data_IF_068480602527
#
_entry.id   IF_068480602527
#
_cell.length_a   1.000
_cell.length_b   1.000
_cell.length_c   1.000
_cell.angle_alpha   90.00
_cell.angle_beta   90.00
_cell.angle_gamma   90.00
#
_symmetry.space_group_name_H-M   'P 1'
#
loop_
_entity.id
_entity.type
_entity.pdbx_description
1 polymer ?
#
# COMPACT_ATOMS: atom_id res chain seq x y z
N UNK A 1 6.90 -19.82 26.20
CA UNK A 1 7.76 -18.99 25.34
C UNK A 1 7.39 -19.31 24.06
N UNK A 2 6.90 -18.04 23.10
CA UNK A 2 7.17 -16.96 23.12
C UNK A 2 6.15 -16.18 22.48
N UNK A 3 5.39 -15.04 22.39
CA UNK A 3 4.60 -14.61 22.16
C UNK A 3 5.05 -13.78 21.28
N UNK A 4 4.04 -13.27 20.02
CA UNK A 4 3.90 -12.06 18.95
C UNK A 4 4.85 -12.34 17.38
N UNK A 5 4.25 -11.84 17.15
CA UNK A 5 4.33 -10.95 15.58
C UNK A 5 3.76 -11.94 14.29
N UNK A 6 3.30 -11.53 13.05
CA UNK A 6 2.37 -10.59 12.69
C UNK A 6 1.34 -10.63 11.90
N UNK A 7 -0.25 -9.54 12.27
CA UNK A 7 -0.81 -9.43 11.79
C UNK A 7 -0.87 -8.79 10.73
N UNK A 8 -0.66 -8.90 9.68
CA UNK A 8 -1.04 -8.74 7.91
C UNK A 8 -1.31 -9.22 7.37
N UNK A 9 -2.64 -10.14 7.56
CA UNK A 9 -3.74 -10.62 6.17
C UNK A 9 -4.87 -9.29 6.38
N UNK A 10 -4.17 -8.22 5.94
CA UNK A 10 -5.21 -7.30 5.68
C UNK A 10 -5.93 -7.82 4.28
N UNK A 11 -6.92 -8.74 4.09
CA UNK A 11 -8.00 -8.93 3.16
C UNK A 11 -8.97 -8.20 3.01
N UNK A 12 -8.16 -6.77 2.04
CA UNK A 12 -9.37 -5.48 1.77
C UNK A 12 -9.62 -6.09 0.25
N UNK A 13 -10.83 -5.73 0.26
CA UNK A 13 -11.62 -5.86 -1.41
C UNK A 13 -10.87 -4.80 -2.56
N UNK A 14 -11.70 -4.84 -3.54
CA UNK A 14 -10.80 -4.27 -4.51
C UNK A 14 -11.30 -2.99 -4.23
N UNK A 15 -10.24 -1.61 -4.24
CA UNK A 15 -10.58 -0.11 -4.44
C UNK A 15 -9.32 0.16 -4.38
N UNK A 16 -9.16 1.59 -4.79
CA UNK A 16 -7.72 2.33 -5.58
C UNK A 16 -6.87 2.06 -4.51
N UNK A 17 -7.13 1.44 -2.76
CA UNK A 17 -6.47 1.74 -1.98
C UNK A 17 -5.99 0.35 -1.94
N UNK A 18 -6.33 -0.70 -2.44
CA UNK A 18 -5.60 -1.95 -2.31
C UNK A 18 -4.80 -2.31 -3.56
N UNK A 19 -4.79 -1.48 -4.55
CA UNK A 19 -3.98 -1.35 -5.63
C UNK A 19 -2.47 -1.09 -5.12
N UNK A 20 -2.80 0.48 -4.50
CA UNK A 20 -1.39 1.02 -3.59
C UNK A 20 -0.92 -0.04 -2.59
N UNK A 21 -1.87 -0.65 -2.41
CA UNK A 21 -1.43 -1.77 -0.92
C UNK A 21 -0.01 -2.52 -1.71
N UNK A 22 -0.85 -3.39 -2.95
CA UNK A 22 -0.18 -4.01 -3.73
C UNK A 22 0.75 -3.70 -4.31
N UNK A 23 1.34 -3.14 -4.49
CA UNK A 23 2.35 -2.05 -5.49
C UNK A 23 3.33 -2.06 -4.54
N UNK A 24 2.88 -1.21 -3.25
CA UNK A 24 4.17 -1.28 -2.13
C UNK A 24 4.16 -2.65 -1.54
N UNK A 25 3.97 -3.16 -1.33
CA UNK A 25 4.13 -5.22 -0.32
C UNK A 25 5.21 -5.20 -1.44
N UNK A 26 4.53 -5.60 -2.61
CA UNK A 26 5.81 -6.12 -4.03
C UNK A 26 7.32 -5.53 -4.00
N UNK A 27 6.79 -4.33 -4.00
CA UNK A 27 8.59 -3.85 -3.91
C UNK A 27 9.02 -3.07 -2.38
N UNK A 28 8.69 -3.18 -1.52
CA UNK A 28 9.37 -3.58 -0.29
C UNK A 28 9.66 -4.88 -0.06
N UNK A 29 9.03 -6.32 -0.71
CA UNK A 29 9.46 -7.44 -0.20
C UNK A 29 10.88 -7.50 -1.30
N UNK A 30 10.94 -6.69 -2.52
CA UNK A 30 12.03 -7.27 -3.45
C UNK A 30 13.40 -5.89 -2.95
N UNK A 31 13.14 -4.72 -2.10
CA UNK A 31 13.86 -4.14 -1.52
C UNK A 31 14.49 -4.62 -0.10
N UNK A 32 13.67 -5.79 0.77
CA UNK A 32 13.85 -5.90 1.93
C UNK A 32 14.75 -7.35 1.48
N UNK A 33 13.67 -8.36 0.54
CA UNK A 33 15.35 -8.98 0.22
C UNK A 33 16.38 -8.90 -0.76
N UNK A 34 16.72 -7.59 -1.09
CA UNK A 34 17.95 -7.50 -1.91
C UNK A 34 18.82 -7.00 -0.57
N UNK A 35 18.49 -6.09 0.50
CA UNK A 35 18.93 -5.32 1.49
C UNK A 35 19.45 -6.98 3.08
N UNK A 36 18.63 -8.06 2.75
CA UNK A 36 18.43 -8.98 3.58
C UNK A 36 17.63 -8.70 4.99
N UNK A 37 16.71 -7.39 4.87
CA UNK A 37 15.81 -6.98 5.50
C UNK A 37 14.95 -6.77 5.58
N UNK A 38 13.92 -7.90 5.41
CA UNK A 38 12.78 -8.26 4.77
C UNK A 38 12.00 -7.06 5.75
N UNK A 39 11.93 -7.18 6.98
CA UNK A 39 11.46 -5.87 7.79
C UNK A 39 11.49 -4.52 7.57
N UNK A 40 12.47 -4.40 6.92
CA UNK A 40 12.78 -2.68 6.94
C UNK A 40 11.84 -2.59 5.38
N UNK A 41 12.53 -3.61 4.38
CA UNK A 41 11.96 -3.07 2.86
C UNK A 41 9.97 -3.32 3.44
N UNK A 42 9.61 -4.44 3.91
CA UNK A 42 8.24 -4.29 4.19
C UNK A 42 7.49 -3.20 4.91
N UNK A 43 7.85 -2.47 5.75
CA UNK A 43 7.61 -1.30 6.34
C UNK A 43 7.70 -0.27 5.42
N UNK A 44 8.99 -0.39 4.59
CA UNK A 44 9.08 1.03 3.80
C UNK A 44 8.16 1.00 2.28
N UNK A 45 8.03 -0.20 2.32
CA UNK A 45 6.54 -0.50 1.07
C UNK A 45 5.48 -0.54 1.44
N UNK A 46 5.06 -0.71 2.88
CA UNK A 46 3.61 -0.54 3.22
C UNK A 46 3.29 1.22 3.27
N UNK A 47 4.12 1.71 4.19
CA UNK A 47 4.52 3.60 4.27
C UNK A 47 3.90 3.69 2.48
N UNK A 48 4.86 3.66 1.56
CA UNK A 48 4.93 3.96 0.23
C UNK A 48 3.36 3.21 -0.24
N UNK A 49 3.22 2.51 -0.17
CA UNK A 49 1.80 2.07 -0.65
C UNK A 49 0.73 2.45 -0.36
N UNK A 50 0.58 2.77 0.84
CA UNK A 50 -0.75 3.75 1.53
C UNK A 50 -0.29 5.19 1.07
N UNK A 51 0.59 5.65 0.95
CA UNK A 51 0.65 7.15 0.73
C UNK A 51 0.54 7.42 -0.45
N UNK A 52 1.01 6.65 -2.00
CA UNK A 52 0.76 6.57 -3.15
C UNK A 52 -1.10 6.02 -3.15
N UNK A 53 -1.50 5.42 -2.58
CA UNK A 53 -2.82 4.49 -2.39
C UNK A 53 -3.84 6.01 -2.05
N UNK A 54 -3.39 6.45 -1.10
CA UNK A 54 -4.18 7.97 -0.82
C UNK A 54 -4.18 9.29 -1.28
N UNK A 55 -2.98 9.00 -1.96
CA UNK A 55 -2.97 10.30 -2.81
C UNK A 55 -3.51 9.96 -4.21
N UNK A 56 -3.55 8.74 -5.28
CA UNK A 56 -4.40 8.30 -5.99
C UNK A 56 -5.78 8.10 -5.91
N UNK A 57 -6.46 7.54 -4.53
CA UNK A 57 -7.77 8.03 -4.28
C UNK A 57 -8.34 9.22 -4.55
N UNK A 58 -7.61 10.82 -4.26
CA UNK A 58 -7.99 12.14 -3.29
C UNK A 58 -7.81 12.62 -4.95
N UNK A 59 -7.21 11.95 -5.84
CA UNK A 59 -7.39 12.57 -7.05
C UNK A 59 -8.26 12.11 -8.41
N UNK A 60 -8.83 10.68 -7.87
CA UNK A 60 -10.07 10.15 -8.49
C UNK A 60 -10.71 10.79 -8.06
N UNK A 61 -11.09 10.87 -6.82
CA UNK A 61 -12.25 11.45 -6.58
C UNK A 61 -12.58 13.11 -7.04
N UNK A 62 -11.41 13.52 -6.89
CA UNK A 62 -11.24 15.34 -7.66
C UNK A 62 -11.90 15.09 -9.28
N UNK A 63 -11.09 14.43 -10.04
CA UNK A 63 -11.40 14.02 -11.40
C UNK A 63 -13.27 13.98 -11.56
N UNK A 64 -13.65 12.68 -10.57
CA UNK A 64 -15.14 12.40 -11.23
C UNK A 64 -15.89 13.87 -10.75
N UNK A 65 -15.90 14.70 -10.22
CA UNK A 65 -17.18 15.38 -10.02
C UNK A 65 -16.62 16.91 -11.08
N UNK A 66 -15.86 16.83 -11.80
CA UNK A 66 -15.15 17.67 -12.79
C UNK A 66 -16.08 17.38 -13.93
N UNK A 67 -16.33 16.04 -14.30
CA UNK A 67 -16.97 15.45 -15.21
C UNK A 67 -18.64 15.44 -15.47
N UNK A 68 -18.77 15.91 -14.22
CA UNK A 68 -20.20 15.34 -14.01
C UNK A 68 -20.84 16.82 -14.38
N UNK A 69 -19.42 18.23 -14.41
CA UNK A 69 -20.18 19.51 -14.17
C UNK A 69 -20.05 20.25 -15.65
N UNK A 70 -19.54 19.35 -16.61
CA UNK A 70 -19.52 19.86 -18.03
C UNK A 70 -20.48 19.29 -18.91
#
# INVERSE_FOLDING_TARGET
MEHKSDESRKRQAPSYQSRGMATGIALGLIFGLMLDQIAVGLVLGIAVGLSIGRTLERQAEKNENQNNEA
#
